data_IF_829202903782
#
_entry.id   IF_829202903782
#
_cell.length_a   1.000
_cell.length_b   1.000
_cell.length_c   1.000
_cell.angle_alpha   90.00
_cell.angle_beta   90.00
_cell.angle_gamma   90.00
#
_symmetry.space_group_name_H-M   'P 1'
#
loop_
_entity.id
_entity.type
_entity.pdbx_description
1 polymer ?
#
# COMPACT_ATOMS: atom_id res chain seq x y z
N UNK A 1 -9.98 4.23 63.19
CA UNK A 1 -9.77 4.10 61.78
C UNK A 1 -9.15 4.50 61.14
N UNK A 2 -7.97 3.56 60.47
CA UNK A 2 -6.86 3.09 60.10
C UNK A 2 -7.30 3.04 58.19
N UNK A 3 -7.37 4.28 57.74
CA UNK A 3 -7.61 4.39 55.98
C UNK A 3 -5.97 3.85 55.32
N UNK A 4 -6.06 2.56 54.96
CA UNK A 4 -5.29 2.09 54.31
C UNK A 4 -5.18 2.81 52.72
N UNK A 5 -3.77 3.36 52.37
CA UNK A 5 -3.81 3.68 51.27
C UNK A 5 -3.35 2.83 50.19
N UNK A 6 -4.33 2.25 48.94
CA UNK A 6 -3.84 1.63 48.04
C UNK A 6 -2.73 2.00 47.15
N UNK A 7 -1.57 1.62 47.47
CA UNK A 7 -0.44 1.81 46.53
C UNK A 7 -1.33 0.80 44.87
N UNK A 8 -1.92 1.94 43.84
CA UNK A 8 -2.05 1.23 42.72
C UNK A 8 -0.14 1.38 42.11
N UNK A 9 -0.44 0.53 42.13
CA UNK A 9 1.24 -0.14 41.33
C UNK A 9 0.73 0.76 39.62
N UNK A 10 1.54 1.18 39.38
CA UNK A 10 1.70 2.03 38.00
C UNK A 10 2.26 1.03 37.23
N UNK A 11 2.17 -0.29 36.56
CA UNK A 11 2.84 -0.77 36.09
C UNK A 11 3.25 -0.65 34.59
N UNK A 12 4.46 0.17 34.65
CA UNK A 12 5.20 0.52 33.03
C UNK A 12 4.34 -0.09 32.10
N UNK A 13 3.70 1.17 30.98
CA UNK A 13 3.31 0.38 29.82
C UNK A 13 4.83 -0.75 29.13
N UNK A 14 3.78 -1.49 28.63
CA UNK A 14 4.66 -2.24 27.83
C UNK A 14 5.67 -1.78 26.41
N UNK A 15 7.10 -1.64 26.09
CA UNK A 15 7.61 -1.42 25.47
C UNK A 15 8.59 -2.21 24.66
N UNK A 16 8.39 -1.81 23.45
CA UNK A 16 9.27 -2.83 22.04
C UNK A 16 10.83 -2.72 22.55
N UNK A 17 11.24 -4.12 22.53
CA UNK A 17 12.35 -4.99 22.92
C UNK A 17 13.37 -3.93 21.87
N UNK A 18 13.05 -4.05 20.70
CA UNK A 18 14.02 -3.44 19.78
C UNK A 18 14.47 -2.03 19.90
N UNK A 19 13.68 -1.20 20.08
CA UNK A 19 13.42 0.53 20.35
C UNK A 19 13.65 1.06 21.12
N UNK A 20 13.18 0.85 22.43
CA UNK A 20 12.69 0.83 23.71
C UNK A 20 11.73 1.77 23.94
N UNK A 21 10.87 1.87 22.95
CA UNK A 21 9.58 2.94 22.90
C UNK A 21 8.31 2.04 22.95
N UNK A 22 7.28 2.80 24.07
CA UNK A 22 6.03 2.64 23.46
C UNK A 22 5.41 2.49 22.43
N UNK A 23 4.35 1.67 22.56
CA UNK A 23 3.52 0.85 20.59
C UNK A 23 3.57 2.73 19.55
N UNK A 24 3.52 3.49 20.48
CA UNK A 24 3.71 5.03 19.49
C UNK A 24 2.19 4.43 18.24
N UNK A 25 2.45 5.20 16.93
CA UNK A 25 1.56 5.16 15.85
C UNK A 25 1.90 3.96 15.10
N UNK A 26 1.06 3.32 15.03
CA UNK A 26 1.32 1.93 13.66
C UNK A 26 1.59 2.19 12.35
N UNK A 27 1.05 3.58 11.97
CA UNK A 27 1.50 3.68 10.68
C UNK A 27 3.31 3.96 9.97
N UNK A 28 3.64 4.31 11.35
CA UNK A 28 5.10 4.78 11.59
C UNK A 28 6.03 3.52 12.17
N UNK A 29 5.48 2.67 12.79
CA UNK A 29 5.87 1.88 13.68
C UNK A 29 5.41 0.33 13.29
N UNK A 30 4.62 0.09 12.85
CA UNK A 30 3.62 -1.29 12.32
C UNK A 30 3.31 -1.43 13.43
N UNK A 31 2.08 -2.84 13.82
CA UNK A 31 1.49 -3.18 14.61
C UNK A 31 2.58 -2.89 16.23
N UNK A 32 1.74 -3.22 16.88
CA UNK A 32 2.11 -3.36 17.96
C UNK A 32 2.42 -4.95 18.39
N UNK A 33 2.78 -5.82 18.52
CA UNK A 33 2.41 -6.94 18.79
C UNK A 33 3.04 -7.40 20.50
N UNK A 34 2.37 -8.38 20.78
CA UNK A 34 2.65 -8.70 22.52
C UNK A 34 2.28 -9.95 22.75
N UNK A 35 3.14 -10.99 23.29
CA UNK A 35 3.17 -12.47 23.40
C UNK A 35 4.12 -12.84 24.25
N UNK A 36 2.97 -13.60 25.55
CA UNK A 36 3.94 -13.60 26.21
C UNK A 36 4.92 -12.38 26.78
N UNK A 37 5.96 -12.48 27.36
CA UNK A 37 6.92 -11.27 28.25
C UNK A 37 7.52 -10.64 26.58
N UNK A 38 7.30 -10.87 25.54
CA UNK A 38 7.68 -9.97 24.56
C UNK A 38 6.41 -8.91 24.08
N UNK A 39 7.29 -7.84 23.75
CA UNK A 39 6.67 -6.46 23.33
C UNK A 39 7.26 -5.90 21.77
N UNK A 40 7.08 -6.09 20.74
CA UNK A 40 8.16 -5.76 19.67
C UNK A 40 7.09 -4.84 18.86
N UNK A 41 7.08 -3.89 18.03
CA UNK A 41 6.80 -2.91 17.01
C UNK A 41 7.06 -4.16 15.48
N UNK A 42 6.10 -4.47 14.69
CA UNK A 42 6.33 -5.06 13.41
C UNK A 42 6.82 -4.77 12.64
N UNK A 43 7.42 -3.21 12.38
CA UNK A 43 8.67 -2.52 11.65
C UNK A 43 10.03 -3.07 11.68
N UNK A 44 10.15 -3.10 13.25
CA UNK A 44 10.91 -3.12 14.16
C UNK A 44 11.52 -4.81 14.28
N UNK A 45 10.80 -5.49 13.63
CA UNK A 45 10.85 -7.05 13.19
C UNK A 45 12.08 -7.00 12.03
N UNK A 46 11.30 -6.63 10.89
CA UNK A 46 11.33 -6.92 9.43
C UNK A 46 12.84 -6.40 8.96
N UNK A 47 12.90 -5.23 9.74
CA UNK A 47 14.01 -3.94 9.51
C UNK A 47 15.17 -4.54 10.50
N UNK A 48 15.17 -5.63 11.22
CA UNK A 48 16.25 -5.82 11.89
C UNK A 48 17.26 -6.83 11.58
N UNK A 49 18.23 -5.32 11.47
CA UNK A 49 19.77 -6.16 10.36
C UNK A 49 19.87 -8.01 10.56
N UNK A 50 19.86 -8.42 11.70
CA UNK A 50 20.53 -9.73 11.53
C UNK A 50 19.42 -10.68 12.26
N UNK A 51 18.19 -10.00 12.15
CA UNK A 51 17.04 -11.31 12.73
C UNK A 51 16.33 -12.08 11.34
N UNK A 52 16.76 -13.01 11.67
CA UNK A 52 16.12 -14.38 10.64
C UNK A 52 14.50 -14.63 10.85
N UNK A 53 13.45 -14.35 9.41
CA UNK A 53 12.10 -15.29 9.83
C UNK A 53 12.48 -16.76 9.58
N UNK A 54 12.49 -17.59 10.10
CA UNK A 54 12.68 -19.26 10.16
C UNK A 54 11.35 -19.73 10.40
N UNK A 55 10.30 -18.98 11.44
CA UNK A 55 9.54 -19.87 11.79
C UNK A 55 7.63 -19.62 10.54
N UNK A 56 6.77 -20.60 10.57
CA UNK A 56 5.57 -20.59 9.75
C UNK A 56 5.18 -18.97 9.83
N UNK A 57 4.12 -18.56 9.11
CA UNK A 57 3.62 -17.54 9.24
C UNK A 57 2.66 -17.42 10.22
N UNK A 58 2.01 -18.43 10.83
CA UNK A 58 1.15 -18.79 12.13
C UNK A 58 1.73 -19.02 13.25
N UNK A 59 3.27 -18.64 13.32
CA UNK A 59 4.29 -19.14 14.53
C UNK A 59 4.77 -17.98 15.20
N UNK A 60 5.13 -17.42 16.18
CA UNK A 60 5.59 -16.81 17.11
C UNK A 60 5.00 -15.26 16.60
N UNK A 61 5.92 -14.29 16.59
CA UNK A 61 5.05 -13.18 15.71
C UNK A 61 5.51 -12.88 13.63
N UNK A 62 4.64 -13.44 13.20
CA UNK A 62 4.79 -13.77 11.91
C UNK A 62 5.62 -14.19 11.34
N UNK A 63 5.93 -15.77 12.18
CA UNK A 63 7.57 -15.84 11.65
C UNK A 63 8.52 -16.04 12.31
N UNK A 64 8.75 -14.36 13.22
CA UNK A 64 9.75 -14.50 13.90
C UNK A 64 9.71 -15.25 15.10
N UNK A 65 11.01 -15.96 15.50
CA UNK A 65 10.79 -16.83 16.58
C UNK A 65 11.14 -16.18 17.88
N UNK A 66 10.48 -16.03 19.24
CA UNK A 66 10.78 -15.50 20.53
C UNK A 66 12.49 -14.97 20.86
N UNK A 67 13.12 -16.65 21.09
CA UNK A 67 14.49 -16.99 20.92
C UNK A 67 15.32 -16.31 19.92
N UNK A 68 14.65 -15.58 18.95
CA UNK A 68 16.02 -15.32 18.06
C UNK A 68 15.44 -13.27 17.73
N UNK A 69 14.32 -13.33 18.33
CA UNK A 69 13.92 -11.62 19.09
C UNK A 69 14.84 -12.13 19.97
N UNK A 70 14.92 -12.09 21.16
CA UNK A 70 15.72 -12.20 22.32
C UNK A 70 17.23 -12.36 21.89
N UNK A 71 17.80 -13.12 21.45
CA UNK A 71 19.00 -12.82 20.72
C UNK A 71 19.53 -11.73 19.62
N UNK A 72 18.64 -10.81 18.97
CA UNK A 72 18.98 -10.05 18.44
C UNK A 72 18.41 -8.90 19.31
N UNK A 73 18.01 -8.97 20.10
CA UNK A 73 17.88 -7.67 21.15
C UNK A 73 19.09 -7.67 21.97
N UNK A 74 19.92 -8.63 22.31
CA UNK A 74 20.81 -9.23 22.66
C UNK A 74 21.94 -8.32 22.25
N UNK A 75 22.09 -8.12 20.44
CA UNK A 75 23.19 -7.80 19.65
C UNK A 75 23.03 -5.92 19.69
N UNK A 76 21.60 -6.15 19.35
CA UNK A 76 21.50 -4.67 19.90
C UNK A 76 22.12 -3.82 20.80
N UNK A 77 21.82 -4.46 22.07
CA UNK A 77 22.45 -3.95 23.08
C UNK A 77 23.66 -3.40 23.05
N UNK A 78 24.82 -4.30 22.54
CA UNK A 78 25.90 -3.39 22.02
C UNK A 78 25.90 -2.55 21.23
N UNK A 79 24.74 -2.36 20.27
CA UNK A 79 24.96 -1.36 19.07
C UNK A 79 24.82 0.08 19.61
N UNK A 80 25.76 1.26 19.40
CA UNK A 80 24.95 2.66 19.62
C UNK A 80 24.72 3.26 18.41
N UNK A 81 22.92 3.74 19.10
CA UNK A 81 22.66 4.76 17.76
C UNK A 81 22.96 5.78 18.02
N UNK A 82 23.38 6.40 16.37
CA UNK A 82 24.19 7.43 16.02
C UNK A 82 23.33 8.64 16.28
N UNK A 83 21.95 8.48 16.50
CA UNK A 83 21.16 9.59 16.64
C UNK A 83 21.07 10.24 17.61
N UNK A 84 20.77 9.39 18.77
CA UNK A 84 20.24 9.47 20.14
C UNK A 84 21.44 9.10 20.91
N UNK A 85 22.49 8.26 20.42
CA UNK A 85 23.88 8.39 21.60
C UNK A 85 23.53 6.99 22.78
N UNK A 86 22.55 6.75 22.15
CA UNK A 86 21.83 5.54 23.54
C UNK A 86 22.22 3.60 22.76
N UNK A 87 22.59 2.83 23.69
CA UNK A 87 22.63 1.71 23.24
C UNK A 87 21.10 0.70 22.41
N UNK A 88 21.24 0.07 21.99
CA UNK A 88 19.57 -0.92 21.34
C UNK A 88 19.69 -0.74 20.00
N UNK A 89 20.49 -0.58 18.98
CA UNK A 89 20.07 -0.09 18.04
C UNK A 89 20.07 -1.12 17.10
N UNK A 90 19.32 -1.90 16.42
CA UNK A 90 19.03 -2.69 15.87
C UNK A 90 19.02 -2.68 14.71
N UNK A 91 18.77 -1.78 13.80
CA UNK A 91 19.13 -1.29 12.32
C UNK A 91 20.40 -0.57 12.54
N UNK A 92 21.09 -1.29 11.06
CA UNK A 92 22.25 -0.76 10.77
C UNK A 92 21.46 -0.30 9.24
N UNK A 93 22.84 0.81 8.66
CA UNK A 93 22.89 1.78 7.06
C UNK A 93 23.45 -0.27 6.37
N UNK A 94 22.66 -0.15 5.13
CA UNK A 94 23.23 -1.41 4.33
C UNK A 94 24.54 -0.77 3.80
N UNK A 95 25.15 0.30 3.53
CA UNK A 95 25.79 0.57 2.60
C UNK A 95 27.52 0.55 2.79
N UNK A 96 27.76 -0.41 2.06
CA UNK A 96 29.08 -0.94 2.30
C UNK A 96 30.04 -0.05 3.41
N UNK A 97 30.76 -0.36 3.88
CA UNK A 97 31.69 -0.09 4.79
C UNK A 97 31.19 1.03 5.93
N UNK A 98 29.68 1.49 5.96
CA UNK A 98 29.49 2.17 6.84
C UNK A 98 28.85 1.77 8.63
N UNK A 99 29.62 2.38 9.29
CA UNK A 99 29.08 1.87 10.49
C UNK A 99 27.86 2.46 11.29
N UNK A 100 27.30 2.92 11.03
CA UNK A 100 25.87 3.56 11.15
C UNK A 100 24.47 2.48 11.88
N UNK A 101 24.20 2.61 13.03
CA UNK A 101 23.29 2.09 13.86
C UNK A 101 22.10 2.87 13.82
N UNK A 102 21.00 2.41 14.10
CA UNK A 102 19.78 3.51 14.51
C UNK A 102 19.02 2.83 15.28
N UNK A 103 18.18 3.10 15.96
CA UNK A 103 16.59 2.96 16.02
C UNK A 103 15.82 2.37 14.90
N UNK A 104 14.88 2.56 14.84
CA UNK A 104 13.92 2.79 13.78
C UNK A 104 13.30 4.35 14.02
N UNK A 105 12.46 4.81 15.47
CA UNK A 105 11.86 5.88 15.47
C UNK A 105 13.04 6.99 15.44
N UNK A 106 14.27 6.69 15.96
CA UNK A 106 14.89 7.83 15.69
C UNK A 106 15.86 8.09 14.13
N UNK A 107 16.21 6.70 13.37
CA UNK A 107 15.80 6.86 11.95
C UNK A 107 15.64 7.50 11.15
N UNK A 108 14.03 7.61 11.12
CA UNK A 108 12.51 8.30 10.87
C UNK A 108 12.80 10.06 10.70
N UNK A 109 13.51 10.08 12.46
CA UNK A 109 13.17 11.55 12.82
C UNK A 109 14.47 12.26 12.23
N UNK A 110 15.25 10.92 11.71
CA UNK A 110 16.79 11.94 11.31
C UNK A 110 16.47 11.97 9.81
N UNK A 111 15.65 11.22 9.06
CA UNK A 111 15.47 11.28 7.93
C UNK A 111 16.46 9.60 6.77
N UNK A 112 16.46 9.08 7.74
CA UNK A 112 16.88 7.61 7.47
C UNK A 112 15.93 7.04 6.66
N UNK A 113 16.07 6.04 5.55
CA UNK A 113 15.14 5.40 4.77
C UNK A 113 15.43 3.97 4.92
N UNK A 114 14.05 3.57 5.41
CA UNK A 114 14.29 2.00 5.51
C UNK A 114 13.20 1.06 4.25
N UNK A 115 13.68 0.24 3.28
CA UNK A 115 12.69 -0.54 2.49
C UNK A 115 12.23 -1.64 3.38
N UNK A 116 10.62 -1.64 2.74
CA UNK A 116 9.62 -2.39 2.75
C UNK A 116 9.28 -3.66 1.95
N UNK A 117 10.65 -4.09 1.28
CA UNK A 117 10.34 -5.04 0.03
C UNK A 117 11.89 -5.66 0.32
N UNK A 118 12.12 -7.05 -0.41
CA UNK A 118 13.41 -8.03 -0.58
C UNK A 118 13.56 -7.84 0.71
N UNK A 119 14.72 -7.78 0.51
CA UNK A 119 16.37 -8.04 2.13
C UNK A 119 15.59 -7.08 3.23
N UNK A 120 14.62 -5.79 2.86
CA UNK A 120 14.62 -5.38 3.94
C UNK A 120 15.31 -3.93 4.17
N UNK A 121 15.89 -3.75 3.60
CA UNK A 121 17.36 -2.77 3.73
C UNK A 121 16.81 -1.69 4.48
N UNK A 122 17.90 -0.73 5.21
CA UNK A 122 18.02 0.10 5.87
C UNK A 122 19.10 0.89 5.67
N UNK A 123 19.23 2.44 5.57
CA UNK A 123 19.80 3.54 4.72
C UNK A 123 20.25 4.55 6.12
N UNK A 124 21.12 5.45 6.21
CA UNK A 124 21.22 6.33 7.23
C UNK A 124 21.39 7.39 6.20
N UNK A 125 21.27 9.00 6.92
CA UNK A 125 20.66 9.90 6.11
C UNK A 125 21.65 10.17 4.60
N UNK A 126 22.67 10.02 5.03
CA UNK A 126 23.65 9.68 4.21
C UNK A 126 24.34 8.82 2.63
N UNK A 127 23.47 8.05 3.02
CA UNK A 127 23.32 6.32 1.97
C UNK A 127 21.80 6.37 1.65
N UNK A 128 20.59 7.22 2.21
CA UNK A 128 19.44 6.76 1.30
C UNK A 128 19.14 6.98 -0.01
N UNK A 129 18.88 5.87 -0.74
CA UNK A 129 17.96 6.66 -1.84
C UNK A 129 17.55 8.27 -2.20
N UNK A 130 17.79 8.70 -3.26
CA UNK A 130 17.08 10.16 -3.56
C UNK A 130 16.30 10.22 -4.71
N UNK A 131 15.38 10.69 -4.80
CA UNK A 131 15.38 10.98 -6.33
C UNK A 131 15.62 12.70 -6.81
N UNK A 132 15.67 12.60 -8.46
CA UNK A 132 16.01 14.01 -8.96
C UNK A 132 14.81 14.98 -9.23
N UNK A 133 14.63 15.59 -7.77
CA UNK A 133 13.21 16.35 -7.80
C UNK A 133 13.81 17.59 -8.53
N UNK A 134 13.36 18.20 -9.50
CA UNK A 134 13.96 19.55 -10.31
C UNK A 134 12.43 20.23 -9.51
N UNK A 135 12.59 21.30 -8.71
CA UNK A 135 11.69 21.84 -8.09
C UNK A 135 11.87 22.99 -9.94
N UNK A 136 10.62 23.03 -10.26
CA UNK A 136 10.75 23.98 -11.39
C UNK A 136 10.29 25.78 -10.76
N UNK A 137 11.19 26.89 -10.83
CA UNK A 137 10.96 27.70 -10.66
C UNK A 137 9.95 28.08 -9.64
N UNK A 138 9.80 28.30 -8.54
CA UNK A 138 8.86 29.07 -7.24
C UNK A 138 7.55 29.00 -7.72
N UNK A 139 6.41 28.61 -7.95
CA UNK A 139 5.41 28.99 -8.02
C UNK A 139 4.66 27.55 -7.99
N UNK A 140 3.65 27.32 -7.06
CA UNK A 140 2.31 26.55 -6.95
C UNK A 140 2.32 25.29 -7.53
N UNK A 141 3.60 23.99 -7.19
CA UNK A 141 3.81 23.24 -7.02
C UNK A 141 2.80 22.61 -5.60
N UNK A 142 2.00 22.13 -5.70
CA UNK A 142 0.48 21.45 -4.65
C UNK A 142 0.77 19.85 -4.42
N UNK A 143 0.93 19.61 -3.44
CA UNK A 143 0.69 17.80 -3.47
C UNK A 143 -1.05 17.29 -4.23
N UNK A 144 -0.85 16.73 -5.21
CA UNK A 144 -1.71 16.17 -5.90
C UNK A 144 -2.82 14.86 -5.17
N UNK A 145 -2.39 14.81 -3.72
CA UNK A 145 -3.40 14.04 -3.27
C UNK A 145 -4.41 14.92 -2.07
N UNK A 146 -3.29 15.77 -1.83
CA UNK A 146 -4.44 16.67 -0.50
C UNK A 146 -4.90 18.34 -0.95
N UNK A 147 -4.35 18.57 -2.51
CA UNK A 147 -3.82 20.14 -3.24
C UNK A 147 -3.10 21.24 -1.86
N UNK A 148 -2.46 20.22 -1.02
CA UNK A 148 -1.73 21.57 -0.08
C UNK A 148 -0.47 21.78 -0.91
N UNK A 149 0.45 22.84 -0.26
CA UNK A 149 1.83 23.09 -0.71
C UNK A 149 2.90 21.78 -0.02
N UNK A 150 3.58 21.86 -1.12
CA UNK A 150 4.40 20.78 -0.89
C UNK A 150 6.11 21.71 0.19
N UNK A 151 6.62 20.28 1.14
CA UNK A 151 7.08 20.92 1.90
C UNK A 151 8.52 21.67 1.29
N UNK A 152 9.06 21.86 2.05
CA UNK A 152 10.08 22.73 1.66
C UNK A 152 11.40 22.05 2.00
N UNK A 153 10.89 20.78 3.02
CA UNK A 153 11.90 19.70 2.93
C UNK A 153 12.22 18.86 1.86
N UNK A 154 12.57 18.51 0.90
CA UNK A 154 12.84 17.69 0.02
C UNK A 154 12.53 16.29 0.45
N UNK A 155 13.20 16.08 1.37
CA UNK A 155 13.24 14.82 1.97
C UNK A 155 11.75 14.50 2.51
N UNK A 156 10.61 15.22 2.33
CA UNK A 156 9.85 14.66 2.46
C UNK A 156 8.21 14.59 1.73
N UNK A 157 8.91 15.37 0.41
CA UNK A 157 7.82 14.78 -1.07
C UNK A 157 8.83 13.51 -1.54
N UNK A 158 8.06 13.41 -2.37
CA UNK A 158 8.03 11.85 -3.25
C UNK A 158 7.51 12.42 -4.79
N UNK A 159 8.33 12.28 -5.72
CA UNK A 159 7.72 12.75 -7.26
C UNK A 159 7.44 10.73 -7.72
N UNK A 160 6.57 10.86 -8.55
CA UNK A 160 5.98 10.12 -9.91
C UNK A 160 7.34 9.80 -10.53
N UNK A 161 7.67 8.53 -10.63
CA UNK A 161 8.73 7.91 -11.95
C UNK A 161 8.05 8.18 -13.14
N UNK A 162 5.98 7.99 -13.74
CA UNK A 162 5.89 7.37 -14.80
C UNK A 162 5.25 8.84 -15.52
N UNK A 163 4.56 9.52 -14.84
CA UNK A 163 4.10 10.56 -15.31
C UNK A 163 4.15 12.44 -14.71
N UNK A 164 4.31 13.49 -16.13
CA UNK A 164 3.32 14.80 -15.29
C UNK A 164 4.75 15.52 -14.24
N UNK A 165 5.90 14.67 -13.94
CA UNK A 165 6.12 14.77 -12.73
C UNK A 165 5.73 15.06 -11.44
N UNK A 166 4.45 14.40 -11.42
CA UNK A 166 3.60 14.58 -10.44
C UNK A 166 4.33 14.67 -9.09
N UNK A 167 4.41 15.89 -7.72
CA UNK A 167 4.92 15.37 -6.45
C UNK A 167 3.95 14.95 -5.66
N UNK A 168 4.45 14.69 -4.56
CA UNK A 168 3.03 14.02 -3.56
C UNK A 168 4.02 14.23 -1.78
N UNK A 169 3.60 14.62 -1.15
CA UNK A 169 3.63 14.34 0.25
C UNK A 169 4.19 13.37 0.37
N UNK A 170 4.95 12.53 1.31
CA UNK A 170 5.22 11.00 1.30
C UNK A 170 4.42 10.49 2.49
N UNK A 171 3.84 11.18 3.23
CA UNK A 171 2.54 11.16 3.92
C UNK A 171 1.11 10.61 2.98
N UNK A 172 1.10 11.73 2.44
CA UNK A 172 0.19 11.29 1.55
C UNK A 172 -0.43 10.25 0.92
N UNK A 173 1.19 9.85 0.32
CA UNK A 173 1.86 8.62 -0.33
C UNK A 173 1.41 7.28 0.25
N UNK A 174 2.30 7.54 1.63
CA UNK A 174 2.06 6.11 2.24
C UNK A 174 0.92 5.94 2.62
N UNK A 175 -0.14 6.74 3.37
CA UNK A 175 -1.75 6.72 3.85
C UNK A 175 -2.38 6.12 2.22
N UNK A 176 -2.33 6.65 0.91
CA UNK A 176 -2.70 6.14 -0.02
C UNK A 176 -2.52 4.73 -0.23
N UNK A 177 -1.19 4.50 -0.13
CA UNK A 177 -0.46 3.07 0.02
C UNK A 177 -1.32 1.82 1.29
N UNK A 178 -1.51 2.56 2.51
CA UNK A 178 -2.53 2.31 3.36
C UNK A 178 -3.48 1.67 3.52
N UNK A 179 -4.25 2.32 2.60
CA UNK A 179 -5.85 2.20 2.10
C UNK A 179 -6.01 1.41 0.94
N UNK A 180 -5.05 1.50 0.18
CA UNK A 180 -4.97 0.78 -1.30
C UNK A 180 -4.57 -0.26 -1.04
N UNK A 181 -3.54 -0.57 -0.56
CA UNK A 181 -3.37 -1.94 0.07
C UNK A 181 -2.21 -2.41 -1.66
N UNK A 182 -1.49 -3.59 -1.38
CA UNK A 182 -0.96 -4.12 -2.58
C UNK A 182 -1.44 -4.27 -4.15
N UNK A 183 -3.03 -4.78 -4.04
CA UNK A 183 -3.47 -4.84 -5.19
C UNK A 183 -4.16 -3.55 -5.88
N UNK A 184 -4.48 -2.26 -5.45
CA UNK A 184 -4.71 -1.46 -5.54
C UNK A 184 -3.70 0.06 -5.46
N UNK A 185 -2.49 -0.18 -5.27
CA UNK A 185 -1.95 0.72 -5.14
C UNK A 185 -1.18 0.55 -6.73
N UNK A 186 -1.46 2.13 -7.51
CA UNK A 186 -1.03 2.46 -8.80
C UNK A 186 -0.64 3.82 -8.82
N UNK A 187 -0.15 4.59 -9.64
CA UNK A 187 -0.49 5.58 -9.82
C UNK A 187 -1.35 6.65 -9.96
N UNK A 188 -2.04 7.78 -9.30
CA UNK A 188 -3.66 8.30 -8.83
C UNK A 188 -3.50 8.70 -10.53
N UNK A 189 -2.48 9.41 -10.90
CA UNK A 189 -2.72 9.88 -12.02
C UNK A 189 -3.09 9.20 -13.54
N UNK A 190 -1.71 8.24 -13.66
CA UNK A 190 -1.93 7.63 -15.16
C UNK A 190 -2.22 6.22 -14.58
N UNK A 191 -2.65 5.43 -13.16
CA UNK A 191 -2.63 4.26 -13.12
C UNK A 191 -1.67 3.56 -13.91
N UNK A 192 -0.56 3.79 -13.74
CA UNK A 192 0.50 2.72 -13.82
C UNK A 192 0.75 1.85 -12.33
N UNK A 193 1.16 0.94 -12.90
CA UNK A 193 0.83 -0.37 -12.06
C UNK A 193 2.06 -0.94 -11.65
N UNK A 194 3.48 -0.44 -12.45
CA UNK A 194 4.41 -1.12 -12.24
C UNK A 194 5.83 0.10 -11.96
N UNK A 195 5.65 0.70 -12.43
CA UNK A 195 7.20 1.47 -12.71
C UNK A 195 6.34 2.26 -10.99
N UNK A 196 5.76 3.18 -10.61
CA UNK A 196 5.07 3.64 -9.99
C UNK A 196 5.02 3.06 -7.95
N UNK A 197 4.76 1.95 -8.10
CA UNK A 197 4.53 1.07 -7.21
C UNK A 197 6.28 0.59 -6.95
N UNK A 198 6.94 0.16 -7.57
CA UNK A 198 8.13 -0.13 -7.82
C UNK A 198 9.02 1.36 -7.04
N UNK A 199 9.03 2.34 -7.94
CA UNK A 199 9.66 3.29 -7.15
C UNK A 199 9.67 3.73 -5.84
N UNK A 200 8.19 3.63 -5.41
CA UNK A 200 7.12 4.34 -4.11
C UNK A 200 8.08 3.35 -3.33
N UNK A 201 8.29 1.95 -3.20
CA UNK A 201 8.55 0.92 -2.22
C UNK A 201 10.47 1.57 -2.24
N UNK A 202 11.30 1.66 -3.51
CA UNK A 202 12.30 1.69 -3.56
C UNK A 202 12.84 3.35 -2.26
N UNK A 203 11.95 4.39 -2.72
CA UNK A 203 11.83 5.35 -1.64
C UNK A 203 11.18 5.33 -0.39
N UNK A 204 11.01 3.64 0.39
CA UNK A 204 10.69 3.40 1.48
C UNK A 204 9.38 3.83 2.13
N UNK A 205 8.31 3.65 1.12
CA UNK A 205 6.93 3.52 1.12
C UNK A 205 6.45 2.43 1.57
N UNK A 206 5.73 2.01 2.29
CA UNK A 206 5.34 0.65 2.70
C UNK A 206 4.05 0.43 2.53
N UNK A 207 4.19 -0.37 1.11
CA UNK A 207 3.14 -0.92 0.82
C UNK A 207 2.26 -2.57 1.59
N UNK A 208 1.45 -2.92 2.10
CA UNK A 208 1.17 -3.60 2.85
C UNK A 208 0.40 -4.32 1.80
N UNK A 209 0.59 -6.25 1.85
CA UNK A 209 0.04 -7.21 1.66
C UNK A 209 -1.52 -7.84 2.11
N UNK A 210 -2.51 -6.82 1.74
CA UNK A 210 -3.73 -7.34 2.89
C UNK A 210 -4.92 -6.75 1.49
N UNK A 211 -5.87 -6.99 1.68
CA UNK A 211 -7.28 -6.42 1.03
C UNK A 211 -7.17 -5.12 1.43
N UNK A 212 -7.78 -4.34 0.25
CA UNK A 212 -7.93 -2.85 0.72
C UNK A 212 -9.15 -2.50 1.60
N UNK A 213 -8.61 -1.00 2.05
CA UNK A 213 -9.42 -0.76 3.46
C UNK A 213 -10.61 -0.70 3.26
N UNK A 214 -11.25 -0.19 2.11
CA UNK A 214 -12.41 0.09 1.72
C UNK A 214 -12.85 -1.40 1.75
N UNK A 215 -12.82 -2.55 1.47
CA UNK A 215 -13.27 -4.15 1.33
C UNK A 215 -13.39 -4.59 2.57
N UNK A 216 -12.77 -4.13 3.68
CA UNK A 216 -12.73 -4.74 5.43
C UNK A 216 -13.68 -3.60 6.10
N UNK A 217 -14.28 -2.42 5.12
CA UNK A 217 -15.60 -1.92 5.65
C UNK A 217 -16.63 -2.93 6.26
N UNK A 218 -17.15 -3.50 7.68
CA UNK A 218 -18.41 -3.93 8.10
C UNK A 218 -19.50 -3.27 7.15
N UNK A 219 -20.14 -4.57 6.12
CA UNK A 219 -21.02 -4.10 5.14
C UNK A 219 -21.19 -3.02 4.28
N UNK A 220 -19.81 -2.74 3.75
CA UNK A 220 -18.99 -2.01 2.40
C UNK A 220 -19.75 -2.37 1.47
N UNK A 221 -20.49 -3.29 1.11
CA UNK A 221 -21.12 -3.92 0.18
C UNK A 221 -22.96 -3.97 0.28
N UNK A 222 -23.29 -3.91 1.19
CA UNK A 222 -24.34 -4.28 1.94
C UNK A 222 -25.50 -2.93 1.35
N UNK A 223 -25.45 -2.07 0.75
CA UNK A 223 -26.00 -1.21 -0.12
C UNK A 223 -26.02 -1.96 -1.67
N UNK A 224 -25.28 -2.90 -1.90
CA UNK A 224 -25.30 -3.40 -3.09
C UNK A 224 -26.32 -4.54 -3.26
N UNK A 225 -26.33 -5.15 -2.26
CA UNK A 225 -27.45 -5.66 -1.60
C UNK A 225 -28.84 -5.30 -1.70
N UNK A 226 -29.01 -3.95 -1.73
CA UNK A 226 -30.42 -3.60 -1.59
C UNK A 226 -30.45 -3.00 -2.72
N UNK A 227 -31.47 -4.16 -3.11
CA UNK A 227 -32.18 -3.73 -4.61
C UNK A 227 -33.51 -2.71 -3.83
N UNK A 228 -34.09 -1.89 -5.28
CA UNK A 228 -34.97 -0.96 -5.20
C UNK A 228 -36.03 -1.00 -4.68
N UNK A 229 -36.92 -1.05 -3.77
CA UNK A 229 -38.16 -1.34 -3.04
C UNK A 229 -39.79 -0.59 -3.53
N UNK A 230 -39.46 0.74 -3.80
CA UNK A 230 -40.46 1.12 -4.06
C UNK A 230 -41.21 1.60 -5.26
N UNK A 231 -42.38 1.79 -5.50
CA UNK A 231 -43.45 1.94 -6.75
C UNK A 231 -43.46 3.47 -7.09
N UNK A 232 -42.82 3.72 -8.55
CA UNK A 232 -42.25 5.06 -8.72
C UNK A 232 -43.90 5.41 -9.73
N UNK A 233 -44.18 4.73 -9.99
CA UNK A 233 -46.00 5.07 -11.06
C UNK A 233 -46.13 6.34 -10.48
N UNK A 234 -46.60 7.10 -11.47
CA UNK A 234 -47.16 8.21 -10.81
C UNK A 234 -48.85 8.49 -9.83
N UNK A 235 -49.14 7.26 -10.11
CA UNK A 235 -50.70 6.86 -9.78
C UNK A 235 -50.16 5.03 -9.09
N UNK A 236 -49.54 4.93 -7.94
CA UNK A 236 -50.36 3.85 -7.15
C UNK A 236 -51.23 2.92 -6.87
N UNK A 237 -51.32 2.13 -7.51
CA UNK A 237 -52.99 0.75 -7.20
C UNK A 237 -52.99 0.34 -6.12
N UNK A 238 -52.15 -0.19 -5.53
CA UNK A 238 -51.39 -0.65 -4.33
C UNK A 238 -52.34 -0.56 -3.20
N UNK A 239 -52.66 -1.03 -2.42
CA UNK A 239 -53.21 -0.41 -1.05
C UNK A 239 -52.63 -0.43 -0.17
N UNK A 240 -51.61 -1.43 -0.02
CA UNK A 240 -50.41 -2.22 1.33
C UNK A 240 -49.33 -0.67 0.86
N UNK A 241 -49.42 0.21 -0.20
CA UNK A 241 -48.57 1.26 -0.29
C UNK A 241 -47.82 1.07 -1.14
N UNK A 242 -46.75 1.63 -1.43
CA UNK A 242 -45.44 1.64 -2.47
C UNK A 242 -44.13 0.90 -2.15
N UNK A 243 -43.92 0.67 -1.30
CA UNK A 243 -43.03 0.03 0.00
C UNK A 243 -43.35 -1.45 -0.25
N UNK A 244 -44.33 -1.86 -0.64
CA UNK A 244 -44.93 -3.03 -0.32
C UNK A 244 -44.85 -4.18 -1.78
N UNK A 245 -45.06 -5.12 -2.02
CA UNK A 245 -44.93 -5.77 -2.57
C UNK A 245 -44.92 -7.47 -2.95
N UNK A 246 -45.52 -7.98 -3.37
CA UNK A 246 -45.73 -9.53 -3.88
C UNK A 246 -44.49 -10.38 -4.30
N UNK A 247 -43.95 -11.44 -4.65
CA UNK A 247 -43.38 -11.94 -4.95
C UNK A 247 -43.07 -12.14 -6.74
N UNK A 248 -44.38 -12.66 -6.84
CA UNK A 248 -45.46 -13.02 -7.91
C UNK A 248 -47.01 -12.00 -7.95
N UNK A 249 -47.09 -11.97 -9.52
CA UNK A 249 -48.45 -11.53 -9.68
C UNK A 249 -48.63 -10.11 -9.88
N UNK A 250 -49.84 -9.32 -9.42
CA UNK A 250 -50.08 -7.75 -10.56
C UNK A 250 -49.16 -6.70 -9.40
N UNK A 251 -48.75 -7.36 -7.79
CA UNK A 251 -48.62 -5.80 -7.39
C UNK A 251 -46.68 -6.55 -7.19
N UNK A 252 -46.45 -7.55 -8.04
CA UNK A 252 -44.82 -7.49 -8.06
C UNK A 252 -44.00 -6.43 -8.08
N UNK A 253 -43.30 -6.34 -7.57
CA UNK A 253 -42.46 -4.73 -8.33
C UNK A 253 -41.18 -5.24 -9.01
N UNK A 254 -41.35 -4.67 -10.15
CA UNK A 254 -40.75 -5.17 -11.87
C UNK A 254 -40.01 -3.47 -11.56
N UNK A 255 -38.21 -4.06 -12.11
CA UNK A 255 -37.48 -2.56 -11.91
C UNK A 255 -37.28 -2.15 -12.99
N UNK A 256 -36.68 -1.09 -13.72
CA UNK A 256 -36.05 -0.60 -14.65
C UNK A 256 -34.88 -1.24 -15.15
N UNK A 257 -34.93 -1.90 -16.64
CA UNK A 257 -34.16 -2.80 -16.85
C UNK A 257 -32.89 -2.09 -16.83
N UNK A 258 -32.91 -0.78 -17.49
CA UNK A 258 -31.17 0.34 -17.67
C UNK A 258 -31.05 0.16 -16.75
N UNK A 259 -31.78 1.05 -15.31
CA UNK A 259 -30.93 1.88 -14.20
C UNK A 259 -31.06 0.53 -12.98
N UNK A 260 -32.18 0.11 -12.67
CA UNK A 260 -32.58 -0.46 -11.50
C UNK A 260 -32.96 -0.15 -10.42
N UNK A 261 -32.90 1.49 -10.62
CA UNK A 261 -33.30 2.27 -9.65
C UNK A 261 -34.09 2.91 -9.63
N UNK A 262 -35.24 2.59 -10.23
CA UNK A 262 -36.60 2.56 -10.36
C UNK A 262 -37.69 1.83 -10.45
N UNK A 263 -38.86 1.41 -10.27
CA UNK A 263 -39.46 0.49 -9.65
C UNK A 263 -40.92 0.96 -10.15
N UNK A 264 -41.91 -0.49 -10.39
CA UNK A 264 -43.46 0.14 -10.83
C UNK A 264 -43.56 -1.39 -10.31
N UNK A 265 -44.77 -1.57 -9.55
CA UNK A 265 -45.53 -2.56 -9.44
C UNK A 265 -46.52 -2.76 -10.72
N UNK A 266 -46.46 -4.32 -11.23
CA UNK A 266 -47.07 -4.44 -12.96
C UNK A 266 -48.45 -4.09 -13.26
N UNK A 267 -49.25 -3.71 -12.39
CA UNK A 267 -50.38 -3.28 -12.80
C UNK A 267 -50.80 -1.78 -12.84
N UNK A 268 -49.49 -1.08 -11.89
CA UNK A 268 -49.80 0.39 -12.31
C UNK A 268 -48.61 1.12 -13.27
N UNK A 269 -48.30 0.32 -13.93
CA UNK A 269 -47.66 0.17 -15.18
C UNK A 269 -48.39 -0.09 -16.33
N UNK A 270 -49.54 -0.89 -16.08
CA UNK A 270 -50.24 -2.03 -17.26
C UNK A 270 -49.38 -2.82 -17.86
N UNK A 271 -48.62 -3.21 -17.32
CA UNK A 271 -47.58 -4.10 -17.87
C UNK A 271 -48.03 -5.64 -17.62
N UNK A 272 -47.90 -5.99 -19.50
CA UNK A 272 -48.86 -7.12 -19.37
C UNK A 272 -48.19 -8.43 -18.37
N UNK A 273 -49.29 -9.48 -17.86
CA UNK A 273 -49.08 -10.59 -16.95
C UNK A 273 -47.72 -11.50 -17.22
N UNK A 274 -47.07 -11.35 -18.44
CA UNK A 274 -45.41 -12.26 -18.81
C UNK A 274 -44.16 -11.14 -18.50
N UNK A 275 -44.59 -9.42 -18.70
CA UNK A 275 -43.47 -8.86 -19.07
C UNK A 275 -42.77 -8.54 -17.88
N UNK A 276 -41.06 -8.76 -18.17
CA UNK A 276 -40.63 -9.09 -17.07
C UNK A 276 -39.64 -7.52 -17.88
N UNK A 277 -39.77 -6.89 -18.50
CA UNK A 277 -39.10 -5.45 -19.08
C UNK A 277 -40.02 -4.44 -18.91
N UNK A 278 -39.52 -3.70 -18.61
CA UNK A 278 -40.49 -2.30 -17.90
C UNK A 278 -39.16 -1.36 -18.21
N UNK A 279 -39.36 0.51 -19.24
CA UNK A 279 -37.91 1.07 -18.82
C UNK A 279 -38.47 1.97 -17.71
N UNK A 280 -37.74 3.00 -16.79
CA UNK A 280 -38.60 4.25 -16.40
C UNK A 280 -38.41 5.70 -17.63
N UNK A 281 -38.99 6.43 -17.26
CA UNK A 281 -39.39 7.62 -17.93
C UNK A 281 -37.99 8.51 -18.24
N UNK A 282 -36.73 8.24 -17.44
CA UNK A 282 -35.38 8.63 -17.78
C UNK A 282 -34.96 7.62 -18.76
N UNK A 283 -34.86 6.46 -18.38
CA UNK A 283 -34.31 5.31 -19.49
C UNK A 283 -35.03 4.90 -20.66
N UNK A 284 -36.02 5.40 -20.77
CA UNK A 284 -37.52 5.23 -22.08
C UNK A 284 -36.60 5.58 -23.03
N UNK A 285 -35.77 5.36 -24.39
CA UNK A 285 -35.64 6.46 -25.52
C UNK A 285 -36.63 7.58 -25.71
N UNK A 286 -36.15 8.74 -25.34
CA UNK A 286 -37.36 9.78 -25.62
C UNK A 286 -37.51 9.65 -27.10
N UNK A 287 -39.04 9.32 -27.42
CA UNK A 287 -39.75 9.38 -28.42
C UNK A 287 -39.09 10.47 -29.63
N UNK A 288 -37.99 10.11 -30.84
CA UNK A 288 -37.43 11.00 -31.60
C UNK A 288 -38.18 12.02 -31.81
N UNK A 289 -37.67 13.73 -30.90
CA UNK A 289 -38.53 14.73 -31.41
C UNK A 289 -37.27 14.89 -32.59
N UNK A 290 -37.60 15.19 -33.88
CA UNK A 290 -36.69 15.45 -34.67
C UNK A 290 -36.19 16.63 -34.66
N UNK A 291 -34.63 16.82 -34.01
CA UNK A 291 -34.08 18.50 -33.66
C UNK A 291 -33.43 18.07 -35.21
N UNK A 292 -33.81 19.40 -35.82
CA UNK A 292 -32.78 19.33 -37.26
C UNK A 292 -31.66 20.15 -36.52
N UNK A 293 -29.97 19.61 -36.98
CA UNK A 293 -28.91 20.21 -36.64
C UNK A 293 -28.68 21.38 -37.63
N UNK A 294 -29.06 22.89 -36.97
CA UNK A 294 -27.94 23.58 -37.74
C UNK A 294 -26.87 23.85 -36.98
N UNK A 295 -25.70 24.10 -37.98
CA UNK A 295 -24.56 24.22 -37.98
C UNK A 295 -23.85 25.22 -37.01
N UNK A 296 -22.99 25.24 -36.16
CA UNK A 296 -22.08 25.93 -35.54
C UNK A 296 -21.32 25.60 -34.17
N UNK A 297 -20.06 25.82 -34.49
CA UNK A 297 -19.38 25.89 -32.87
C UNK A 297 -18.33 25.23 -32.47
N UNK A 298 -17.40 24.85 -32.48
CA UNK A 298 -16.39 24.07 -31.73
C UNK A 298 -16.09 24.07 -30.55
N UNK A 299 -16.60 23.37 -29.49
CA UNK A 299 -15.76 22.93 -27.50
C UNK A 299 -15.41 21.51 -27.59
N UNK A 300 -14.39 20.77 -27.42
CA UNK A 300 -14.16 19.74 -27.13
C UNK A 300 -14.39 19.45 -26.06
N UNK A 301 -15.90 18.64 -25.50
CA UNK A 301 -16.29 17.79 -24.05
C UNK A 301 -15.88 16.46 -24.57
N UNK A 302 -15.01 15.75 -23.69
CA UNK A 302 -14.09 14.67 -23.43
C UNK A 302 -15.38 13.38 -22.79
N UNK A 303 -16.22 12.88 -23.40
CA UNK A 303 -17.22 11.92 -23.70
C UNK A 303 -16.74 10.41 -24.50
N UNK A 304 -15.44 10.05 -23.48
CA UNK A 304 -15.59 8.64 -23.96
C UNK A 304 -16.45 7.35 -23.62
N UNK A 305 -17.16 7.11 -23.93
CA UNK A 305 -18.10 5.51 -23.64
C UNK A 305 -17.51 4.39 -23.92
N UNK A 306 -17.01 3.88 -22.65
CA UNK A 306 -16.20 2.45 -22.96
C UNK A 306 -17.34 1.76 -23.11
N UNK A 307 -17.63 1.14 -24.16
CA UNK A 307 -18.63 -0.39 -24.38
C UNK A 307 -17.51 -1.50 -24.10
N UNK A 308 -17.89 -2.40 -22.74
CA UNK A 308 -17.56 -3.79 -22.76
C UNK A 308 -18.15 -4.30 -23.58
N UNK A 309 -17.41 -5.27 -24.95
CA UNK A 309 -17.70 -6.21 -25.28
C UNK A 309 -16.46 -7.12 -24.78
N UNK A 310 -16.69 -8.00 -23.93
CA UNK A 310 -16.18 -9.01 -23.59
C UNK A 310 -16.91 -10.43 -22.58
N UNK A 311 -17.62 -11.38 -23.42
CA UNK A 311 -18.32 -12.37 -22.78
C UNK A 311 -17.52 -13.18 -21.47
N UNK A 312 -18.44 -12.82 -19.76
CA UNK A 312 -18.08 -13.42 -19.29
C UNK A 312 -18.66 -15.01 -19.37
N UNK A 313 -17.87 -15.62 -19.63
CA UNK A 313 -18.11 -17.52 -19.16
C UNK A 313 -18.51 -17.45 -18.18
N UNK A 314 -19.56 -17.84 -17.05
CA UNK A 314 -19.37 -18.23 -15.83
C UNK A 314 -18.94 -19.48 -15.29
N UNK A 315 -17.86 -20.04 -14.95
CA UNK A 315 -17.06 -20.86 -14.48
C UNK A 315 -17.47 -21.31 -12.55
N UNK A 316 -17.94 -22.25 -13.04
CA UNK A 316 -18.53 -22.32 -11.22
C UNK A 316 -17.40 -23.37 -10.93
N UNK A 317 -16.52 -23.23 -10.09
CA UNK A 317 -15.98 -24.14 -9.47
C UNK A 317 -14.97 -23.58 -8.39
N UNK A 318 -15.62 -23.98 -7.15
CA UNK A 318 -15.29 -23.80 -5.54
C UNK A 318 -13.65 -24.69 -5.67
N UNK A 319 -12.87 -24.09 -5.76
CA UNK A 319 -11.29 -24.47 -5.33
C UNK A 319 -10.57 -23.53 -4.06
N UNK A 320 -10.30 -24.08 -3.12
CA UNK A 320 -9.83 -23.32 -1.95
C UNK A 320 -8.50 -23.53 -1.76
N UNK A 321 -8.24 -22.13 -1.94
CA UNK A 321 -6.71 -21.73 -2.49
C UNK A 321 -5.68 -21.69 -1.47
N UNK A 322 -4.42 -22.63 -1.23
CA UNK A 322 -3.69 -22.26 0.20
C UNK A 322 -2.74 -21.20 0.03
N UNK A 323 -2.48 -20.73 0.96
CA UNK A 323 -1.55 -19.74 1.50
C UNK A 323 -0.46 -19.50 0.64
N UNK A 324 0.09 -18.33 -0.27
CA UNK A 324 1.19 -18.05 -1.10
C UNK A 324 2.40 -17.41 -0.55
N UNK A 325 3.60 -17.90 -0.72
CA UNK A 325 4.65 -17.65 -0.04
C UNK A 325 5.70 -16.45 -0.59
N UNK A 326 6.27 -15.95 -0.06
CA UNK A 326 7.09 -14.57 -0.05
C UNK A 326 7.98 -14.55 -0.77
N UNK A 327 7.23 -14.60 -2.54
CA UNK A 327 8.97 -14.00 -3.47
C UNK A 327 8.64 -14.11 -4.93
N UNK A 328 6.91 -13.59 -5.05
CA UNK A 328 6.66 -13.17 -6.71
C UNK A 328 6.27 -11.57 -6.58
N UNK A 329 7.86 -10.98 -6.90
CA UNK A 329 8.27 -10.37 -7.51
C UNK A 329 9.13 -9.94 -8.30
N UNK A 330 9.06 -9.66 -9.58
CA UNK A 330 10.08 -9.89 -10.54
C UNK A 330 11.60 -9.28 -10.42
N UNK A 331 12.39 -9.73 -9.90
CA UNK A 331 13.49 -8.99 -9.85
C UNK A 331 14.00 -8.45 -11.40
N UNK A 332 14.18 -6.69 -10.86
CA UNK A 332 15.08 -6.27 -12.41
C UNK A 332 16.32 -6.73 -12.89
N UNK A 333 15.91 -7.16 -13.67
CA UNK A 333 17.02 -7.57 -15.29
C UNK A 333 18.09 -6.44 -14.83
N UNK A 334 19.47 -6.86 -14.37
CA UNK A 334 20.62 -6.61 -14.72
C UNK A 334 20.74 -6.37 -16.15
N UNK A 335 20.79 -4.90 -16.73
CA UNK A 335 20.78 -4.18 -17.77
C UNK A 335 23.09 -4.17 -17.91
N UNK A 336 23.13 -5.49 -19.20
CA UNK A 336 24.42 -5.41 -19.65
C UNK A 336 24.59 -4.04 -20.43
N UNK A 337 25.94 -3.92 -19.26
CA UNK A 337 26.60 -2.59 -20.25
C UNK A 337 27.55 -3.29 -20.99
N UNK A 338 27.11 -2.73 -22.86
CA UNK A 338 28.26 -2.92 -23.42
C UNK A 338 29.51 -2.48 -23.40
N UNK A 339 30.40 -3.53 -23.54
CA UNK A 339 31.41 -2.84 -23.95
C UNK A 339 32.25 -2.72 -25.13
N UNK A 340 32.58 -1.21 -25.78
CA UNK A 340 33.61 -1.42 -27.20
C UNK A 340 34.47 -0.42 -26.69
N UNK A 341 35.59 -0.93 -26.94
CA UNK A 341 37.08 -0.42 -27.68
C UNK A 341 37.18 0.89 -27.54
N UNK A 342 38.38 1.25 -26.60
CA UNK A 342 39.60 1.74 -27.52
C UNK A 342 40.87 2.77 -26.90
N UNK A 343 41.99 2.36 -26.59
CA UNK A 343 42.68 3.19 -26.12
C UNK A 343 43.65 2.76 -24.83
N UNK A 344 45.14 2.45 -25.70
CA UNK A 344 46.42 1.90 -25.74
C UNK A 344 46.40 3.17 -24.33
N UNK A 345 47.62 2.48 -23.23
CA UNK A 345 49.23 2.77 -22.83
C UNK A 345 49.14 1.84 -21.37
N UNK A 346 50.35 1.64 -22.49
CA UNK A 346 51.39 0.72 -21.56
C UNK A 346 52.17 1.55 -20.35
N UNK A 347 51.97 0.31 -19.57
CA UNK A 347 53.42 0.06 -18.70
C UNK A 347 53.60 -1.47 -17.74
N UNK A 348 54.79 -1.86 -17.93
CA UNK A 348 55.57 -3.24 -17.13
C UNK A 348 54.67 -2.92 -15.52
N UNK A 349 55.08 -4.71 -15.32
CA UNK A 349 56.53 -5.17 -14.10
C UNK A 349 56.05 -6.15 -14.38
N UNK A 350 57.08 -7.46 -14.84
CA UNK A 350 56.57 -8.69 -14.66
C UNK A 350 56.41 -9.23 -13.07
N UNK A 351 55.88 -10.17 -13.49
CA UNK A 351 55.84 -11.69 -12.03
C UNK A 351 56.98 -12.92 -12.78
N UNK A 352 57.45 -13.06 -12.38
CA UNK A 352 58.15 -14.33 -12.21
C UNK A 352 58.00 -15.41 -10.85
N UNK A 353 57.87 -16.99 -11.26
CA UNK A 353 58.28 -18.01 -10.38
C UNK A 353 57.77 -17.94 -9.09
N UNK A 354 56.99 -19.46 -9.03
CA UNK A 354 56.89 -20.05 -8.40
C UNK A 354 58.26 -21.32 -7.41
N UNK A 355 58.36 -21.07 -5.98
CA UNK A 355 58.41 -22.46 -5.35
C UNK A 355 59.26 -22.40 -3.93
N UNK A 356 58.64 -22.22 -2.93
CA UNK A 356 58.82 -23.33 -2.16
C UNK A 356 60.14 -23.19 -1.07
N UNK A 357 59.78 -23.90 0.43
CA UNK A 357 60.36 -24.25 1.70
C UNK A 357 61.29 -23.21 2.90
N UNK A 358 61.07 -23.22 3.79
CA UNK A 358 61.32 -23.62 4.96
C UNK A 358 62.40 -23.06 5.70
N UNK A 359 61.77 -22.30 6.99
CA UNK A 359 62.73 -22.44 8.70
C UNK A 359 63.27 -20.91 9.00
N UNK A 360 62.52 -20.47 10.14
CA UNK A 360 62.95 -20.93 11.66
C UNK A 360 63.76 -19.69 12.21
N UNK A 361 63.00 -18.95 12.97
CA UNK A 361 63.81 -18.04 14.09
C UNK A 361 65.17 -16.76 13.77
N UNK A 362 64.72 -15.83 14.12
CA UNK A 362 65.03 -15.55 15.80
C UNK A 362 64.84 -14.09 16.07
N UNK A 363 64.87 -13.41 17.43
CA UNK A 363 64.69 -11.78 17.04
C UNK A 363 66.00 -11.35 17.07
N UNK A 364 65.19 -9.77 17.04
CA UNK A 364 66.12 -8.54 18.04
C UNK A 364 65.22 -7.45 17.93
#
# INVERSE_FOLDING_TARGET
MKTVKEKKELSSLPVCWLCLREPGDPEKLGEFLQKENISVHYFCLILSSKLPQRGQSNRGFHGFLPEDIKKEAARASRKICFVCKKKGAAINCQKDQCLRNFHLPCGQERGCLSQFFGEYKSFCDKHRPTQNIQHGNVGEESCILCCEDLSQQSVENIQSPCCSQAIYHRKCIQKYAHTSAKHFFKCPQCNNRKEFPQEMLRMGIHIPDRDAAWELEPGAFSDLYQRYQHCDAPICLYEQGRDSFEDEGRWCLILCATCGSHGTHRDCSSLRSNSKKWECEECSPAAATDYIPENSGDIPCCSSTFHPEEHFCRDNTLEENPGLSWTDWPEPSLLEKPESSRGRRSYSWRSKGVRITNSCKKSK
#
